data_IF_571270209241
#
_entry.id   IF_571270209241
#
_cell.length_a   1.000
_cell.length_b   1.000
_cell.length_c   1.000
_cell.angle_alpha   90.00
_cell.angle_beta   90.00
_cell.angle_gamma   90.00
#
_symmetry.space_group_name_H-M   'P 1'
#
loop_
_entity.id
_entity.type
_entity.pdbx_description
1 polymer ?
#
# COMPACT_ATOMS: atom_id res chain seq x y z
N UNK A 1 34.07 -7.10 5.32
CA UNK A 1 32.99 -6.35 6.06
C UNK A 1 32.04 -6.77 5.27
N UNK A 2 30.73 -7.04 5.28
CA UNK A 2 29.89 -7.23 4.48
C UNK A 2 29.12 -5.69 4.57
N UNK A 3 29.22 -4.76 4.01
CA UNK A 3 28.43 -3.08 4.62
C UNK A 3 27.33 -3.83 3.67
N UNK A 4 26.36 -3.82 5.16
CA UNK A 4 24.98 -3.48 4.95
C UNK A 4 24.62 -2.55 4.46
N UNK A 5 24.07 -2.25 2.91
CA UNK A 5 22.98 -1.23 2.20
C UNK A 5 21.98 -0.85 3.29
N UNK A 6 22.32 0.48 3.44
CA UNK A 6 20.89 0.77 4.69
C UNK A 6 20.20 1.14 3.47
N UNK A 7 19.18 0.77 4.05
CA UNK A 7 17.76 1.01 3.26
C UNK A 7 17.28 2.12 3.19
N UNK A 8 16.74 3.10 2.93
CA UNK A 8 16.05 4.31 2.79
C UNK A 8 14.41 3.62 2.07
N UNK A 9 13.59 3.69 2.67
CA UNK A 9 12.28 3.97 2.20
C UNK A 9 11.50 4.79 2.50
N UNK A 10 10.58 5.78 1.30
CA UNK A 10 9.54 6.89 1.12
C UNK A 10 8.46 5.90 1.33
N UNK A 11 7.79 5.39 2.32
CA UNK A 11 6.43 5.20 2.36
C UNK A 11 5.18 6.64 1.87
N UNK A 12 4.27 7.02 0.91
CA UNK A 12 3.63 7.89 0.28
C UNK A 12 2.42 7.29 1.12
N UNK A 13 1.70 8.25 1.58
CA UNK A 13 0.70 7.65 2.57
C UNK A 13 1.08 7.05 3.82
N UNK A 14 2.03 7.54 4.40
CA UNK A 14 2.73 6.75 5.80
C UNK A 14 1.78 7.11 6.67
N UNK A 15 1.35 8.23 6.97
CA UNK A 15 0.17 8.30 7.87
C UNK A 15 -1.21 7.20 7.79
N UNK A 16 -1.48 6.47 6.62
CA UNK A 16 -3.02 6.43 6.25
C UNK A 16 -2.83 5.27 7.16
N UNK A 17 -3.44 3.95 6.65
CA UNK A 17 -4.46 3.12 7.29
C UNK A 17 -2.99 1.80 6.90
N UNK A 18 -2.58 1.27 5.39
CA UNK A 18 -2.10 0.42 5.35
C UNK A 18 -0.47 1.22 5.38
N UNK A 19 0.43 2.69 5.24
CA UNK A 19 0.98 3.11 5.46
C UNK A 19 1.86 3.04 6.79
N UNK A 20 1.13 3.24 7.81
CA UNK A 20 1.18 3.47 9.14
C UNK A 20 1.96 1.89 9.78
N UNK A 21 1.28 1.24 9.07
CA UNK A 21 2.04 -0.39 9.50
C UNK A 21 3.30 -0.73 8.40
N UNK A 22 3.24 -0.42 7.41
CA UNK A 22 4.47 -0.44 6.40
C UNK A 22 5.46 0.24 7.63
N UNK A 23 5.46 1.89 7.51
CA UNK A 23 6.56 2.70 8.21
C UNK A 23 7.39 2.00 9.98
N UNK A 24 5.93 1.19 10.55
CA UNK A 24 6.48 0.20 11.74
C UNK A 24 7.22 -0.84 11.33
N UNK A 25 7.13 -1.85 10.07
CA UNK A 25 7.87 -2.54 10.22
C UNK A 25 8.97 -2.12 9.15
N UNK A 26 9.02 -1.66 8.72
CA UNK A 26 10.54 -0.93 8.25
C UNK A 26 11.56 -0.58 9.06
N UNK A 27 10.90 0.21 10.15
CA UNK A 27 11.74 0.94 11.54
C UNK A 27 12.13 -0.89 12.09
N UNK A 28 11.24 -1.61 12.26
CA UNK A 28 11.60 -2.81 13.19
C UNK A 28 12.91 -3.78 12.22
N UNK A 29 12.64 -3.28 10.86
CA UNK A 29 13.97 -4.03 10.32
C UNK A 29 15.09 -3.09 9.64
N UNK A 30 15.37 -1.87 10.59
CA UNK A 30 16.35 -0.95 10.73
C UNK A 30 16.44 -0.18 9.45
N UNK A 31 15.25 -0.20 8.94
CA UNK A 31 15.83 0.98 7.55
C UNK A 31 15.59 2.01 7.89
N UNK A 32 16.10 2.93 7.08
CA UNK A 32 15.35 4.45 7.32
C UNK A 32 14.19 4.85 6.83
N UNK A 33 13.63 5.11 7.82
CA UNK A 33 12.14 5.11 7.15
C UNK A 33 11.50 6.85 6.85
N UNK A 34 10.92 7.10 5.97
CA UNK A 34 10.26 8.57 5.67
C UNK A 34 9.09 8.36 5.11
N UNK A 35 7.97 8.47 5.80
CA UNK A 35 6.75 8.85 5.43
C UNK A 35 6.39 10.04 5.15
N UNK A 36 5.90 10.29 3.55
CA UNK A 36 5.37 11.53 2.98
C UNK A 36 3.55 11.52 3.45
N UNK A 37 3.29 12.17 3.90
CA UNK A 37 1.13 12.53 3.69
C UNK A 37 1.19 14.03 3.37
N UNK A 38 -0.06 14.61 3.37
CA UNK A 38 -0.26 15.78 3.37
C UNK A 38 -0.48 16.10 4.36
N UNK A 39 -0.03 15.93 5.53
CA UNK A 39 -0.24 16.14 7.12
C UNK A 39 0.75 15.81 7.77
N UNK A 40 1.91 15.38 7.28
CA UNK A 40 2.90 14.61 8.50
C UNK A 40 2.14 13.59 9.35
N UNK A 41 3.05 13.86 10.18
CA UNK A 41 2.77 13.11 11.66
C UNK A 41 1.55 12.95 12.04
N UNK A 42 0.77 11.54 12.25
CA UNK A 42 -0.72 11.18 12.69
C UNK A 42 -0.96 12.05 13.63
N UNK A 43 -1.54 12.70 13.87
CA UNK A 43 -2.02 13.53 14.85
C UNK A 43 -3.01 12.50 16.27
N UNK A 44 -2.92 11.44 16.23
CA UNK A 44 -3.61 10.58 17.14
C UNK A 44 -2.14 10.50 17.93
N UNK A 45 -0.69 10.48 17.42
CA UNK A 45 0.14 10.19 18.49
C UNK A 45 0.26 11.74 19.26
N UNK A 46 -0.12 12.84 19.10
CA UNK A 46 -0.44 13.63 19.63
C UNK A 46 -1.93 13.62 21.35
N UNK A 47 -2.58 12.58 20.56
CA UNK A 47 -3.77 12.59 21.60
C UNK A 47 -3.75 11.33 22.30
N UNK A 48 -3.15 10.25 22.14
CA UNK A 48 -3.09 9.00 22.44
C UNK A 48 -1.20 8.66 22.97
N UNK A 49 -0.65 8.95 22.79
CA UNK A 49 0.91 9.18 22.77
C UNK A 49 1.57 8.85 21.53
N UNK A 50 2.73 8.79 21.32
CA UNK A 50 3.88 8.31 20.21
C UNK A 50 4.26 7.13 20.79
N UNK A 51 4.18 6.12 20.12
CA UNK A 51 5.04 5.18 20.29
C UNK A 51 6.47 5.02 20.02
N UNK A 52 7.05 4.12 20.66
CA UNK A 52 8.52 4.30 20.66
C UNK A 52 9.36 4.20 19.46
N UNK A 53 8.93 3.29 18.29
CA UNK A 53 8.91 3.36 17.00
C UNK A 53 8.55 4.27 15.99
N UNK A 54 7.84 4.79 16.50
CA UNK A 54 7.60 6.32 15.67
C UNK A 54 8.22 7.27 15.44
N UNK A 55 9.24 7.32 17.05
CA UNK A 55 10.37 8.47 16.67
C UNK A 55 11.42 8.29 15.90
N UNK A 56 11.21 6.93 15.19
CA UNK A 56 12.34 6.40 14.23
C UNK A 56 11.69 7.02 13.13
N UNK A 57 10.72 7.46 12.69
CA UNK A 57 10.05 7.69 11.41
C UNK A 57 10.30 9.14 11.55
N UNK A 58 10.88 9.54 9.95
CA UNK A 58 10.69 11.00 9.66
C UNK A 58 9.47 11.27 8.85
N UNK A 59 8.34 11.91 9.58
CA UNK A 59 7.04 12.19 9.26
C UNK A 59 7.14 13.50 8.31
N UNK A 60 7.09 13.88 7.32
CA UNK A 60 6.75 14.84 6.27
C UNK A 60 6.04 14.86 5.90
N UNK A 61 5.40 16.65 5.71
CA UNK A 61 4.09 17.20 5.47
C UNK A 61 4.74 17.83 3.77
N UNK A 62 4.08 16.85 3.12
CA UNK A 62 3.88 17.36 1.27
C UNK A 62 2.59 16.69 0.81
N UNK A 63 2.66 17.54 -0.63
CA UNK A 63 1.73 17.14 -1.50
C UNK A 63 2.51 16.08 -2.30
N UNK A 64 2.21 14.69 -3.12
CA UNK A 64 2.67 13.85 -3.61
C UNK A 64 2.38 14.25 -5.39
N UNK A 65 1.76 15.00 -5.53
CA UNK A 65 1.72 15.94 -6.75
C UNK A 65 2.30 16.80 -6.88
N UNK A 66 2.89 17.21 -6.07
CA UNK A 66 4.23 18.62 -5.94
C UNK A 66 5.16 18.13 -5.84
N UNK A 67 6.05 17.89 -6.56
CA UNK A 67 7.55 17.67 -6.34
C UNK A 67 8.23 18.75 -5.54
N UNK A 68 8.15 19.69 -5.27
CA UNK A 68 9.01 20.77 -4.56
C UNK A 68 8.68 20.48 -3.26
N UNK A 69 7.47 19.88 -2.81
CA UNK A 69 7.63 19.71 -1.62
C UNK A 69 7.39 18.98 -0.77
N UNK A 70 8.64 17.81 -1.66
CA UNK A 70 9.36 16.58 -1.07
C UNK A 70 10.23 16.08 -1.60
N UNK A 71 11.23 17.02 -2.81
CA UNK A 71 12.30 16.64 -3.37
C UNK A 71 13.31 16.51 -2.37
N UNK A 72 13.18 17.33 -1.34
CA UNK A 72 14.62 17.13 -0.50
C UNK A 72 14.48 15.83 0.42
N UNK A 73 13.59 15.20 0.56
CA UNK A 73 12.95 13.50 1.15
C UNK A 73 13.89 12.51 0.25
N UNK A 74 13.90 12.83 -1.05
CA UNK A 74 14.87 12.17 -2.01
C UNK A 74 16.07 11.66 -2.15
N UNK A 75 16.91 11.85 -1.66
CA UNK A 75 18.61 12.17 -1.64
C UNK A 75 19.08 10.47 -0.95
N UNK A 76 19.20 9.66 -1.50
CA UNK A 76 19.61 8.01 -1.21
C UNK A 76 18.32 7.37 -1.00
N UNK A 77 17.12 7.43 -1.30
CA UNK A 77 15.74 6.59 -1.32
C UNK A 77 16.22 5.27 -2.17
N UNK A 78 15.68 4.07 -1.78
CA UNK A 78 16.48 3.06 -2.22
C UNK A 78 14.86 1.90 -2.74
N UNK A 79 13.86 2.50 -2.29
CA UNK A 79 12.65 1.94 -1.95
C UNK A 79 11.45 2.65 -1.93
N UNK A 80 10.29 2.42 -2.84
CA UNK A 80 9.51 3.51 -2.37
C UNK A 80 7.85 2.39 -2.54
N UNK A 81 7.25 2.87 -1.12
CA UNK A 81 5.45 1.82 -0.86
C UNK A 81 5.21 2.80 -1.09
N UNK A 82 3.77 3.29 -2.17
CA UNK A 82 2.62 4.15 -2.52
C UNK A 82 1.76 3.49 -2.02
N UNK A 83 1.49 3.84 -0.86
CA UNK A 83 -0.07 3.81 -0.51
C UNK A 83 -1.36 4.47 -0.49
N UNK A 84 -1.18 5.57 -1.39
CA UNK A 84 -2.12 6.52 -1.30
C UNK A 84 -3.09 6.07 -2.31
N UNK A 85 -4.51 6.34 -1.93
CA UNK A 85 -5.53 5.63 -2.68
C UNK A 85 -7.25 6.09 -2.23
N UNK A 86 -8.14 6.50 -2.64
CA UNK A 86 -9.34 6.50 -2.63
C UNK A 86 -10.47 6.06 -2.74
N UNK A 87 -11.74 5.54 -1.85
CA UNK A 87 -12.49 4.36 -2.37
C UNK A 87 -14.03 5.70 -2.86
N UNK A 88 -13.69 6.43 -2.64
CA UNK A 88 -14.77 7.88 -3.23
C UNK A 88 -14.25 9.06 -3.57
N UNK A 89 -14.47 9.24 -4.57
CA UNK A 89 -14.24 10.74 -4.41
C UNK A 89 -15.03 11.85 -3.59
N UNK A 90 -14.49 13.07 -3.63
CA UNK A 90 -14.74 14.50 -3.45
C UNK A 90 -14.83 15.51 -3.87
N UNK A 91 -15.52 15.98 -3.59
CA UNK A 91 -16.06 17.60 -4.13
C UNK A 91 -16.10 18.76 -2.86
N UNK A 92 -14.93 19.19 -2.07
CA UNK A 92 -14.97 20.48 -1.89
C UNK A 92 -14.47 21.60 -2.29
N UNK A 93 -15.78 22.76 -2.03
CA UNK A 93 -15.38 23.89 -2.57
C UNK A 93 -14.49 24.07 -4.16
N UNK A 94 -14.55 23.26 -5.28
CA UNK A 94 -14.76 23.44 -6.49
C UNK A 94 -13.18 22.93 -6.69
N UNK A 95 -12.40 22.08 -5.97
CA UNK A 95 -11.49 21.25 -6.06
C UNK A 95 -11.89 19.57 -5.70
N UNK A 96 -12.31 18.53 -7.06
CA UNK A 96 -12.56 17.94 -7.11
C UNK A 96 -11.26 16.61 -6.56
N UNK A 97 -11.42 15.95 -6.27
CA UNK A 97 -10.39 14.79 -5.68
C UNK A 97 -10.77 13.39 -6.21
N UNK A 98 -10.69 12.99 -7.62
CA UNK A 98 -10.97 12.19 -7.97
C UNK A 98 -10.20 11.11 -7.97
N UNK A 99 -10.21 9.84 -8.51
CA UNK A 99 -9.84 8.23 -8.84
C UNK A 99 -8.96 8.66 -9.40
N UNK A 100 -8.60 9.15 -10.68
CA UNK A 100 -7.25 9.45 -11.39
C UNK A 100 -6.31 10.04 -10.80
N UNK A 101 -6.84 11.04 -9.78
CA UNK A 101 -5.35 12.09 -9.30
C UNK A 101 -5.04 11.24 -8.23
N UNK A 102 -5.52 10.43 -7.32
CA UNK A 102 -5.30 9.96 -6.12
C UNK A 102 -4.89 8.45 -6.32
N UNK A 103 -5.10 7.87 -7.35
CA UNK A 103 -4.47 6.58 -7.53
C UNK A 103 -3.72 6.49 -8.71
N UNK A 104 -3.61 7.14 -9.50
CA UNK A 104 -2.76 7.34 -11.05
C UNK A 104 -1.46 8.07 -10.63
N UNK A 105 -2.05 9.39 -10.68
CA UNK A 105 -1.02 10.58 -11.14
C UNK A 105 -0.38 10.83 -9.76
N UNK A 106 -0.57 10.89 -8.50
CA UNK A 106 0.20 10.95 -7.42
C UNK A 106 1.14 9.84 -7.82
N UNK A 107 1.19 8.38 -7.88
CA UNK A 107 1.94 7.62 -8.36
C UNK A 107 3.01 7.91 -9.58
N UNK A 108 2.41 8.05 -10.07
CA UNK A 108 3.30 8.56 -11.55
C UNK A 108 3.92 9.71 -11.12
N UNK A 109 3.74 10.72 -10.44
CA UNK A 109 4.50 12.02 -10.13
C UNK A 109 5.67 11.68 -9.11
N UNK A 110 5.29 10.85 -8.00
CA UNK A 110 6.37 10.37 -7.39
C UNK A 110 7.43 9.07 -8.20
N UNK A 111 6.78 8.01 -9.12
CA UNK A 111 7.58 7.68 -10.12
C UNK A 111 8.32 8.48 -10.53
N UNK A 112 7.97 9.49 -11.57
CA UNK A 112 9.02 9.83 -12.57
C UNK A 112 10.40 11.01 -11.21
N UNK A 113 9.92 11.33 -10.24
CA UNK A 113 11.16 11.87 -9.38
C UNK A 113 11.83 10.83 -8.68
N UNK A 114 11.43 9.91 -8.47
CA UNK A 114 12.63 8.86 -7.95
C UNK A 114 13.17 8.02 -8.76
N UNK A 115 12.48 7.66 -10.68
CA UNK A 115 13.24 7.31 -11.34
C UNK A 115 14.66 8.32 -11.72
N UNK A 116 14.71 9.21 -11.05
CA UNK A 116 15.68 10.21 -11.35
C UNK A 116 17.15 10.35 -10.65
N UNK A 117 17.32 8.79 -9.29
CA UNK A 117 17.88 8.68 -8.67
C UNK A 117 18.80 7.59 -8.83
N UNK A 118 20.10 7.52 -8.78
CA UNK A 118 20.56 6.66 -9.06
C UNK A 118 21.04 5.44 -8.37
N UNK A 119 20.28 6.06 -6.85
CA UNK A 119 19.90 4.52 -5.72
C UNK A 119 18.58 3.75 -5.64
N UNK A 120 17.78 4.03 -6.63
CA UNK A 120 16.27 3.66 -6.71
C UNK A 120 16.13 2.08 -6.93
N UNK A 121 15.85 1.37 -6.52
CA UNK A 121 15.70 -0.04 -6.40
C UNK A 121 14.24 -0.89 -7.19
N UNK A 122 13.68 -0.21 -5.81
CA UNK A 122 11.97 -0.72 -6.01
C UNK A 122 11.05 0.06 -5.66
N UNK A 123 10.07 0.01 -6.73
CA UNK A 123 8.39 0.96 -6.48
C UNK A 123 7.44 -0.11 -6.00
N UNK A 124 7.01 -0.26 -4.89
CA UNK A 124 5.74 -1.35 -4.62
C UNK A 124 4.53 -0.12 -4.47
N UNK A 125 3.55 -0.55 -5.61
CA UNK A 125 2.15 0.13 -5.88
C UNK A 125 1.14 -0.75 -4.80
N UNK A 126 0.20 0.02 -3.91
CA UNK A 126 -0.94 -0.72 -3.63
C UNK A 126 -1.68 -0.72 -4.03
N UNK A 127 -2.61 -1.45 -5.32
CA UNK A 127 -3.45 -1.89 -6.23
C UNK A 127 -4.67 -2.14 -5.61
N UNK A 128 -5.89 -3.02 -5.88
CA UNK A 128 -6.64 -3.33 -5.00
C UNK A 128 -6.93 -5.01 -6.48
N UNK A 129 -7.59 -5.60 -5.81
CA UNK A 129 -8.48 -6.96 -6.19
C UNK A 129 -9.55 -6.39 -6.68
N UNK A 130 -10.61 -6.83 -8.25
CA UNK A 130 -11.73 -6.46 -8.14
C UNK A 130 -12.84 -7.38 -7.55
N UNK A 131 -12.92 -7.24 -6.57
CA UNK A 131 -13.78 -8.39 -5.45
C UNK A 131 -15.11 -8.35 -5.49
N UNK A 132 -15.85 -7.00 -5.57
CA UNK A 132 -16.89 -6.47 -5.57
C UNK A 132 -17.60 -5.36 -6.84
N UNK A 133 -18.55 -6.12 -7.31
CA UNK A 133 -18.78 -5.14 -8.85
C UNK A 133 -19.56 -3.93 -8.19
N UNK A 134 -19.55 -3.79 -6.60
CA UNK A 134 -20.57 -2.75 -6.23
C UNK A 134 -18.90 -1.04 -6.28
N UNK A 135 -17.81 -1.37 -6.34
CA UNK A 135 -17.22 -0.66 -6.66
C UNK A 135 -16.94 0.13 -7.78
N UNK A 136 -17.04 1.37 -8.06
CA UNK A 136 -16.77 2.20 -9.07
C UNK A 136 -16.25 1.75 -10.01
N UNK A 137 -16.51 1.57 -11.22
CA UNK A 137 -14.73 0.68 -11.96
C UNK A 137 -13.91 1.90 -13.06
N UNK A 138 -14.00 3.13 -12.54
CA UNK A 138 -12.78 3.88 -12.68
C UNK A 138 -11.59 3.72 -11.49
N UNK A 139 -12.39 3.35 -10.00
CA UNK A 139 -11.46 3.51 -8.82
C UNK A 139 -10.72 1.96 -9.68
N UNK A 140 -10.85 1.07 -10.49
CA UNK A 140 -10.11 -0.23 -10.75
C UNK A 140 -8.97 0.40 -11.75
N UNK A 141 -9.97 0.93 -12.99
CA UNK A 141 -9.03 1.39 -14.13
C UNK A 141 -7.88 1.77 -13.82
N UNK A 142 -7.73 3.38 -12.70
CA UNK A 142 -7.07 4.14 -12.31
C UNK A 142 -6.34 3.76 -11.56
N UNK A 143 -6.12 2.48 -10.83
CA UNK A 143 -5.24 1.66 -10.54
C UNK A 143 -4.65 0.66 -11.65
N UNK A 144 -5.22 0.29 -12.13
CA UNK A 144 -4.96 -0.67 -13.66
C UNK A 144 -3.69 0.61 -14.43
N UNK A 145 -4.13 2.04 -14.95
CA UNK A 145 -3.70 2.51 -15.52
C UNK A 145 -2.03 3.08 -14.55
N UNK A 146 -2.28 2.89 -13.41
CA UNK A 146 -0.73 3.45 -12.21
C UNK A 146 0.26 1.74 -12.77
N UNK A 147 -0.35 0.93 -12.49
CA UNK A 147 0.00 -0.30 -12.77
C UNK A 147 1.46 -0.46 -13.80
N UNK A 148 0.17 -0.26 -15.28
CA UNK A 148 0.82 -0.01 -16.53
C UNK A 148 1.86 1.06 -16.30
N UNK A 149 1.66 2.04 -16.18
CA UNK A 149 3.04 2.84 -15.94
C UNK A 149 4.32 2.80 -15.58
N UNK A 150 4.11 2.47 -14.20
CA UNK A 150 5.01 1.90 -13.53
C UNK A 150 5.63 0.26 -14.07
N UNK A 151 5.18 -0.84 -14.41
CA UNK A 151 5.44 -1.45 -15.43
C UNK A 151 6.79 -1.05 -16.26
N UNK A 152 6.58 0.10 -17.32
CA UNK A 152 6.95 0.17 -17.79
C UNK A 152 8.57 1.09 -17.40
N UNK A 153 8.89 1.54 -16.29
CA UNK A 153 9.54 2.16 -15.73
C UNK A 153 11.06 1.26 -15.70
N UNK A 154 12.15 1.59 -16.30
CA UNK A 154 13.64 0.67 -16.48
C UNK A 154 14.30 0.80 -15.01
N UNK A 155 13.89 2.12 -14.27
CA UNK A 155 15.20 2.72 -13.44
C UNK A 155 15.11 1.65 -11.96
N UNK A 156 13.90 0.72 -11.72
CA UNK A 156 13.21 0.30 -10.58
C UNK A 156 12.64 -0.81 -11.06
N UNK A 157 12.57 -1.81 -9.99
CA UNK A 157 11.84 -3.00 -9.71
C UNK A 157 9.97 -2.33 -9.82
N UNK A 158 9.38 -2.92 -10.38
CA UNK A 158 7.88 -2.57 -9.58
C UNK A 158 7.10 -3.39 -9.08
N UNK A 159 6.69 -3.42 -8.10
CA UNK A 159 5.46 -4.46 -7.29
C UNK A 159 4.13 -4.01 -7.60
N UNK A 160 3.21 -4.68 -7.92
CA UNK A 160 2.13 -4.22 -7.74
C UNK A 160 1.03 -5.50 -6.93
N UNK A 161 0.77 -4.77 -5.19
CA UNK A 161 0.02 -5.67 -4.59
C UNK A 161 -1.26 -5.48 -4.82
N UNK A 162 -1.88 -6.39 -5.06
CA UNK A 162 -3.81 -6.06 -5.29
C UNK A 162 -4.34 -7.04 -4.14
N UNK A 163 -4.66 -5.89 -3.00
CA UNK A 163 -5.06 -6.62 -1.49
C UNK A 163 -6.68 -6.45 -2.09
N UNK A 164 -7.30 -7.82 -1.46
CA UNK A 164 -8.75 -7.72 -1.54
C UNK A 164 -9.62 -6.57 -0.27
N UNK A 165 -10.36 -6.84 0.62
CA UNK A 165 -10.97 -6.12 1.55
C UNK A 165 -9.85 -6.02 2.67
N UNK A 166 -9.31 -5.13 3.06
CA UNK A 166 -8.19 -4.59 4.27
C UNK A 166 -9.23 -4.70 5.71
N UNK A 167 -8.47 -4.94 6.72
CA UNK A 167 -8.90 -4.59 8.22
C UNK A 167 -7.76 -5.01 8.89
N UNK A 168 -8.57 -4.08 10.33
CA UNK A 168 -7.30 -3.68 11.64
C UNK A 168 -8.08 -4.59 12.69
N UNK A 169 -7.33 -5.50 13.59
CA UNK A 169 -7.72 -6.44 14.08
C UNK A 169 -7.85 -5.58 15.59
N UNK A 170 -7.25 -4.28 15.55
CA UNK A 170 -6.88 -2.85 16.65
C UNK A 170 -8.69 -2.84 16.88
N UNK A 171 -9.72 -3.04 15.87
CA UNK A 171 -11.24 -2.62 16.18
C UNK A 171 -11.82 -3.67 16.53
N UNK A 172 -12.14 -3.78 17.80
CA UNK A 172 -13.15 -5.30 18.52
C UNK A 172 -14.51 -5.43 18.17
N UNK A 173 -14.86 -3.91 17.73
CA UNK A 173 -16.36 -4.63 16.95
C UNK A 173 -16.48 -5.33 15.71
N UNK A 174 -15.33 -5.38 14.65
CA UNK A 174 -14.96 -6.07 13.24
C UNK A 174 -14.63 -7.30 13.94
N UNK A 175 -14.27 -7.92 14.95
CA UNK A 175 -13.68 -9.07 14.90
C UNK A 175 -15.05 -10.88 15.01
N UNK A 176 -16.37 -10.38 15.27
CA UNK A 176 -17.41 -11.28 14.75
C UNK A 176 -17.57 -11.38 12.80
N UNK A 177 -17.14 -9.99 12.82
CA UNK A 177 -17.83 -10.20 11.23
C UNK A 177 -16.88 -10.84 10.79
N UNK A 178 -14.99 -10.70 10.83
CA UNK A 178 -14.12 -11.21 10.58
C UNK A 178 -13.83 -12.61 10.50
N UNK A 179 -14.35 -12.54 11.62
CA UNK A 179 -14.77 -14.67 12.04
C UNK A 179 -15.82 -15.39 11.04
N UNK A 180 -16.90 -14.56 11.16
CA UNK A 180 -17.64 -14.78 9.70
C UNK A 180 -17.49 -15.00 8.43
N UNK A 181 -16.87 -14.53 7.80
CA UNK A 181 -15.99 -13.93 6.44
C UNK A 181 -15.20 -15.30 6.29
N UNK A 182 -14.44 -15.25 7.52
CA UNK A 182 -13.03 -16.62 7.43
C UNK A 182 -14.26 -18.42 7.46
N UNK A 183 -15.40 -18.56 8.35
CA UNK A 183 -16.16 -19.13 8.21
C UNK A 183 -16.84 -19.75 6.65
N UNK A 184 -17.17 -18.34 6.74
CA UNK A 184 -18.08 -18.68 5.27
C UNK A 184 -17.15 -18.72 4.17
N UNK A 185 -15.83 -18.82 4.17
CA UNK A 185 -14.73 -19.42 3.10
C UNK A 185 -14.53 -20.88 3.69
N UNK A 186 -14.69 -21.30 4.72
CA UNK A 186 -13.95 -22.57 5.04
C UNK A 186 -14.78 -23.51 4.46
N UNK A 187 -16.19 -23.39 4.41
CA UNK A 187 -17.40 -23.73 3.99
C UNK A 187 -17.95 -23.57 2.29
N UNK A 188 -17.75 -22.78 1.88
CA UNK A 188 -17.48 -22.50 0.12
C UNK A 188 -15.88 -23.11 0.00
N UNK A 189 -14.94 -23.06 0.27
CA UNK A 189 -13.97 -23.89 -0.50
C UNK A 189 -13.96 -24.80 -0.98
N UNK A 190 -14.51 -26.26 -0.74
CA UNK A 190 -15.27 -27.47 -1.77
C UNK A 190 -15.58 -26.85 -3.16
N UNK A 191 -15.94 -25.90 -3.13
CA UNK A 191 -17.25 -25.50 -4.42
C UNK A 191 -16.53 -24.24 -4.91
N UNK A 192 -15.83 -23.55 -4.60
CA UNK A 192 -14.85 -22.00 -4.84
C UNK A 192 -15.05 -22.03 -6.14
N UNK A 193 -14.34 -22.62 -7.14
CA UNK A 193 -15.01 -22.40 -8.96
C UNK A 193 -16.20 -22.08 -9.39
N UNK A 194 -17.17 -22.89 -8.74
CA UNK A 194 -18.65 -22.79 -9.10
C UNK A 194 -19.19 -21.49 -8.69
N UNK A 195 -18.84 -20.80 -7.10
CA UNK A 195 -19.37 -19.49 -6.63
C UNK A 195 -18.11 -18.55 -7.15
N UNK A 196 -17.07 -18.49 -7.52
CA UNK A 196 -16.02 -17.31 -8.29
C UNK A 196 -17.38 -16.98 -9.40
N UNK A 197 -17.81 -17.91 -9.99
CA UNK A 197 -18.23 -17.38 -11.91
C UNK A 197 -19.55 -17.07 -11.47
N UNK A 198 -20.30 -16.73 -9.99
CA UNK A 198 -21.33 -16.22 -9.99
C UNK A 198 -21.01 -14.56 -9.95
N UNK A 199 -22.33 -14.05 -9.87
CA UNK A 199 -22.05 -12.44 -10.12
C UNK A 199 -21.61 -12.20 -8.60
N UNK A 200 -20.60 -11.45 -8.06
CA UNK A 200 -20.23 -11.25 -6.49
C UNK A 200 -19.86 -12.28 -5.69
N UNK A 201 -19.42 -13.18 -6.77
CA UNK A 201 -18.77 -14.97 -5.74
C UNK A 201 -17.70 -14.78 -5.34
N UNK A 202 -16.63 -13.49 -6.12
CA UNK A 202 -15.10 -13.59 -5.41
C UNK A 202 -15.63 -12.62 -3.75
N UNK A 203 -16.21 -11.60 -4.22
CA UNK A 203 -16.67 -11.30 -2.25
C UNK A 203 -16.43 -12.40 -1.27
N UNK A 204 -17.10 -13.58 -1.83
CA UNK A 204 -17.01 -14.81 -0.56
C UNK A 204 -16.35 -15.45 -1.12
N UNK A 205 -15.45 -15.90 -1.41
CA UNK A 205 -14.08 -16.87 -1.35
C UNK A 205 -12.89 -15.69 -1.51
N UNK A 206 -12.60 -14.55 -1.22
CA UNK A 206 -11.17 -14.08 -1.53
C UNK A 206 -11.35 -13.98 0.26
N UNK A 207 -9.93 -13.60 0.88
CA UNK A 207 -10.17 -13.57 2.12
C UNK A 207 -9.50 -12.12 2.38
N UNK A 208 -10.50 -11.17 3.28
CA UNK A 208 -10.09 -10.16 4.07
C UNK A 208 -8.76 -10.51 4.54
N UNK A 209 -7.79 -9.18 3.93
CA UNK A 209 -6.32 -9.30 4.72
C UNK A 209 -6.40 -8.46 5.85
N UNK A 210 -5.76 -9.02 6.90
CA UNK A 210 -5.35 -7.85 7.56
C UNK A 210 -4.18 -6.89 7.21
N UNK A 211 -4.42 -5.84 7.77
CA UNK A 211 -3.60 -4.48 7.16
C UNK A 211 -1.72 -4.88 7.38
N UNK A 212 -1.88 -5.65 9.08
CA UNK A 212 0.06 -6.09 9.10
C UNK A 212 0.16 -7.08 8.14
N UNK A 213 -0.66 -8.19 7.79
CA UNK A 213 -0.48 -8.61 7.00
C UNK A 213 0.16 -8.73 5.72
N UNK A 214 -0.58 -7.38 4.98
CA UNK A 214 -0.48 -6.31 3.56
C UNK A 214 1.29 -5.80 3.76
N UNK A 215 1.25 -5.09 4.75
CA UNK A 215 2.37 -4.60 5.08
C UNK A 215 3.68 -5.34 5.35
N UNK A 216 3.31 -6.63 6.08
CA UNK A 216 4.59 -7.61 5.90
C UNK A 216 4.87 -8.38 4.14
N UNK A 217 3.65 -8.26 3.43
CA UNK A 217 4.71 -8.86 1.84
C UNK A 217 4.73 -7.82 1.27
N UNK A 218 4.25 -6.26 1.45
CA UNK A 218 5.49 -5.25 0.97
C UNK A 218 6.75 -5.22 1.84
N UNK A 219 7.13 -4.98 2.57
CA UNK A 219 8.58 -5.25 3.29
C UNK A 219 9.47 -6.74 3.06
N UNK A 220 8.37 -8.12 2.71
CA UNK A 220 8.97 -9.37 2.18
C UNK A 220 9.37 -8.61 0.58
N UNK A 221 8.15 -8.32 -0.08
CA UNK A 221 8.68 -8.15 -1.41
C UNK A 221 10.04 -7.33 -1.90
N UNK A 222 9.90 -6.40 -1.14
CA UNK A 222 11.56 -5.49 -1.05
C UNK A 222 12.70 -6.19 -0.86
N UNK A 223 12.63 -6.97 -0.06
CA UNK A 223 13.84 -7.59 0.40
C UNK A 223 14.22 -9.13 -0.15
N UNK A 224 13.32 -9.57 -0.98
CA UNK A 224 13.19 -11.06 -1.65
C UNK A 224 13.55 -9.90 -3.43
N UNK A 225 13.25 -8.82 -3.17
CA UNK A 225 13.09 -8.08 -4.69
C UNK A 225 12.44 -8.40 -5.78
N UNK A 226 11.18 -9.31 -4.95
CA UNK A 226 10.31 -9.33 -6.26
C UNK A 226 9.97 -8.40 -7.37
N UNK A 227 9.29 -8.44 -8.54
CA UNK A 227 8.96 -8.24 -9.42
C UNK A 227 7.65 -8.49 -10.11
N UNK A 228 6.16 -7.89 -10.29
CA UNK A 228 5.19 -8.38 -11.19
C UNK A 228 3.84 -7.65 -10.40
N UNK A 229 3.03 -8.55 -10.53
CA UNK A 229 1.19 -8.27 -9.95
C UNK A 229 1.36 -9.37 -9.23
N UNK A 230 0.91 -9.08 -7.58
CA UNK A 230 0.66 -10.15 -6.92
C UNK A 230 -0.69 -10.01 -6.33
N UNK A 231 -1.60 -11.09 -6.44
CA UNK A 231 -2.84 -10.84 -6.16
C UNK A 231 -3.18 -11.77 -4.61
N UNK A 232 -4.45 -11.31 -4.04
CA UNK A 232 -4.80 -11.58 -2.84
C UNK A 232 -4.01 -13.05 -2.09
N UNK A 233 -3.81 -14.35 -2.79
CA UNK A 233 -3.44 -15.24 -2.31
C UNK A 233 -1.41 -14.74 -2.26
N UNK A 234 -1.35 -14.42 -3.53
CA UNK A 234 0.51 -14.52 -3.55
C UNK A 234 0.79 -13.34 -2.37
N UNK A 235 0.17 -12.15 -2.12
CA UNK A 235 0.10 -11.40 -0.42
C UNK A 235 0.31 -12.11 0.58
N UNK A 236 -0.76 -13.63 0.61
CA UNK A 236 -1.20 -14.57 2.08
C UNK A 236 0.76 -14.89 2.08
N UNK A 237 1.23 -15.67 0.88
CA UNK A 237 2.49 -16.59 0.47
C UNK A 237 3.64 -15.28 1.24
N UNK A 238 3.95 -13.97 0.60
CA UNK A 238 5.01 -13.28 0.81
C UNK A 238 4.74 -13.00 2.23
N UNK A 239 3.54 -12.24 3.05
CA UNK A 239 3.71 -12.12 4.18
C UNK A 239 4.09 -13.00 5.20
N UNK A 240 4.57 -14.15 4.62
CA UNK A 240 4.71 -15.60 5.21
C UNK A 240 6.66 -15.21 5.05
N UNK A 241 6.99 -14.96 4.42
CA UNK A 241 8.34 -14.77 4.17
C UNK A 241 9.10 -13.29 4.85
N UNK A 242 8.21 -13.05 5.53
CA UNK A 242 8.57 -11.65 6.93
C UNK A 242 9.15 -11.92 7.70
#
# INVERSE_FOLDING_TARGET
>A
MNGTITRKLLVVGGSGFLGLNVCKLAVQRGWETVSLSRRGEPASFQQKGKPEWAEKVHWASGNSLEPSSYEDLLPGVTDVVHSVGILMETNNNGSAVTFEMMNRDTAITVSNEVAKLPSIKSFVYISASEISPLVNQRYYTSKREAEDYLFKQESFKTVALRPGLMYNSSKPFLAPIVALLKLAKMVTSPFKEGIERMPGGKMFTVSPLETEQVAKAVIASIETAEQGVFDVEDIEKLSQKF
#
